data_IF_246368178041
#
_entry.id   IF_246368178041
#
_cell.length_a   1.000
_cell.length_b   1.000
_cell.length_c   1.000
_cell.angle_alpha   90.00
_cell.angle_beta   90.00
_cell.angle_gamma   90.00
#
_symmetry.space_group_name_H-M   'P 1'
#
loop_
_entity.id
_entity.type
_entity.pdbx_description
1 polymer ?
#
# COMPACT_ATOMS: atom_id res chain seq x y z
N UNK A 1 3.27 2.96 27.85
CA UNK A 1 3.99 4.08 27.41
C UNK A 1 3.21 5.16 26.71
N UNK A 2 3.10 6.85 27.01
CA UNK A 2 2.55 7.43 26.15
C UNK A 2 3.13 7.39 24.84
N UNK A 3 2.22 6.64 23.97
CA UNK A 3 2.62 7.08 22.12
C UNK A 3 2.46 8.34 22.29
N UNK A 4 3.50 8.90 21.38
CA UNK A 4 3.26 10.51 21.01
C UNK A 4 2.74 10.11 19.82
N UNK A 5 1.59 11.79 19.62
CA UNK A 5 0.99 11.55 18.43
C UNK A 5 1.93 11.85 17.36
N UNK A 6 1.90 11.83 16.08
CA UNK A 6 2.09 12.20 14.56
C UNK A 6 3.09 13.32 14.32
N UNK A 7 1.74 14.34 15.14
CA UNK A 7 2.12 16.22 15.32
C UNK A 7 3.50 16.36 16.07
N UNK A 8 3.41 15.50 16.92
CA UNK A 8 4.74 15.96 18.30
C UNK A 8 6.11 15.18 17.91
N UNK A 9 6.20 13.53 16.96
CA UNK A 9 6.96 13.63 16.29
C UNK A 9 7.50 14.64 15.24
N UNK A 10 7.04 14.61 14.44
CA UNK A 10 7.16 15.84 13.46
C UNK A 10 7.64 17.65 14.20
N UNK A 11 7.03 17.54 14.32
CA UNK A 11 7.36 18.92 15.95
C UNK A 11 9.07 18.71 16.04
N UNK A 12 9.02 17.77 16.90
CA UNK A 12 10.58 17.03 17.41
C UNK A 12 11.83 16.77 16.24
N UNK A 13 11.37 16.15 15.00
CA UNK A 13 12.15 16.14 14.01
C UNK A 13 12.07 17.13 13.24
N UNK A 14 11.56 18.47 13.59
CA UNK A 14 11.89 19.19 12.98
C UNK A 14 12.98 20.38 13.89
N UNK A 15 12.68 20.19 15.07
CA UNK A 15 13.62 20.72 16.14
C UNK A 15 14.70 20.12 15.96
N UNK A 16 15.14 19.01 15.27
CA UNK A 16 16.33 18.30 15.22
C UNK A 16 16.54 17.31 15.92
N UNK A 17 15.34 16.36 16.35
CA UNK A 17 15.64 14.98 16.55
C UNK A 17 15.25 13.99 15.99
N UNK A 18 16.14 13.91 15.23
CA UNK A 18 15.93 12.78 14.29
C UNK A 18 15.67 11.28 14.72
N UNK A 19 15.58 10.95 16.08
CA UNK A 19 14.85 9.65 16.30
C UNK A 19 13.06 9.49 16.77
N UNK A 20 12.64 11.38 16.75
CA UNK A 20 11.11 11.14 15.94
C UNK A 20 11.07 10.57 15.69
N UNK A 21 11.76 11.03 14.04
CA UNK A 21 11.45 10.25 12.61
C UNK A 21 11.53 9.20 12.41
N UNK A 22 12.71 8.22 13.18
CA UNK A 22 12.97 7.00 12.97
C UNK A 22 11.38 6.32 13.67
N UNK A 23 10.88 6.82 14.82
CA UNK A 23 9.24 6.55 15.67
C UNK A 23 8.32 6.54 13.80
N UNK A 24 8.41 7.80 13.37
CA UNK A 24 7.70 7.39 12.53
C UNK A 24 7.54 6.59 11.26
N UNK A 25 8.71 6.39 10.63
CA UNK A 25 9.30 5.52 10.09
C UNK A 25 8.82 3.72 10.57
N UNK A 26 9.04 3.62 11.61
CA UNK A 26 9.09 2.17 12.06
C UNK A 26 7.21 2.27 12.56
N UNK A 27 6.57 3.35 13.01
CA UNK A 27 5.12 3.15 12.77
C UNK A 27 4.06 3.15 11.58
N UNK A 28 5.05 3.55 10.17
CA UNK A 28 3.96 3.29 8.97
C UNK A 28 4.62 2.66 7.79
N UNK A 29 5.93 1.94 8.18
CA UNK A 29 6.61 1.14 6.99
C UNK A 29 6.53 0.07 6.38
N UNK A 30 5.92 -0.68 7.45
CA UNK A 30 4.81 -2.07 6.82
C UNK A 30 3.44 -1.71 6.32
N UNK A 31 2.85 -0.50 6.57
CA UNK A 31 1.82 -0.11 7.00
C UNK A 31 1.56 0.39 4.83
N UNK A 32 2.55 1.29 4.82
CA UNK A 32 2.74 1.76 3.45
C UNK A 32 3.58 0.46 2.24
N UNK A 33 4.36 -0.34 2.83
CA UNK A 33 4.99 -1.79 1.78
C UNK A 33 3.79 -2.45 1.48
N UNK A 34 2.97 -2.29 2.40
CA UNK A 34 1.34 -3.75 1.86
C UNK A 34 0.94 -3.25 1.08
N UNK A 35 0.47 -1.37 1.15
CA UNK A 35 -0.30 -0.83 0.34
C UNK A 35 0.41 -0.86 -0.93
N UNK A 36 1.49 -0.26 -1.00
CA UNK A 36 2.34 -0.42 -2.11
C UNK A 36 2.15 -2.04 -2.83
N UNK A 37 2.53 -2.55 -1.99
CA UNK A 37 2.28 -4.08 -3.11
C UNK A 37 1.18 -4.39 -3.36
N UNK A 38 0.31 -4.26 -2.77
CA UNK A 38 -1.00 -4.64 -3.30
C UNK A 38 -1.60 -3.45 -4.44
N UNK A 39 -1.30 -2.46 -4.22
CA UNK A 39 -1.03 -1.21 -5.81
C UNK A 39 -0.19 -1.55 -7.16
N UNK A 40 0.78 -1.91 -6.66
CA UNK A 40 1.88 -2.11 -7.60
C UNK A 40 2.16 -3.44 -8.27
N UNK A 41 1.72 -4.75 -7.60
CA UNK A 41 1.88 -5.79 -7.67
C UNK A 41 3.18 -6.96 -7.59
N UNK A 42 4.84 -5.85 -6.97
CA UNK A 42 5.54 -6.27 -6.87
C UNK A 42 6.51 -6.11 -5.14
N UNK A 43 6.35 -6.58 -4.22
CA UNK A 43 7.23 -6.20 -2.90
C UNK A 43 8.33 -5.68 -3.44
N UNK A 44 9.67 -5.84 -4.14
CA UNK A 44 10.49 -5.59 -4.38
C UNK A 44 9.99 -4.08 -4.75
N UNK A 45 9.40 -3.58 -5.81
CA UNK A 45 8.97 -2.42 -6.31
C UNK A 45 8.62 -2.04 -4.71
N UNK A 46 7.81 -2.38 -4.42
CA UNK A 46 6.85 -1.57 -3.02
C UNK A 46 8.09 -1.47 -1.98
N UNK A 47 9.08 -2.36 -1.78
CA UNK A 47 10.43 -1.99 -0.92
C UNK A 47 11.26 -0.51 -1.17
N UNK A 48 11.35 -0.54 -2.55
CA UNK A 48 12.04 0.41 -2.96
C UNK A 48 11.47 1.76 -3.13
N UNK A 49 10.29 1.72 -3.36
CA UNK A 49 9.41 3.16 -3.61
C UNK A 49 8.65 3.27 -1.96
N UNK A 50 8.82 2.70 -0.79
CA UNK A 50 8.49 3.13 0.48
C UNK A 50 9.85 3.69 1.26
N UNK A 51 11.24 2.95 0.64
CA UNK A 51 12.43 3.88 0.80
C UNK A 51 12.55 5.04 0.47
N UNK A 52 12.48 5.27 -0.90
CA UNK A 52 12.76 6.60 -1.56
C UNK A 52 11.34 7.51 -1.07
N UNK A 53 10.33 6.81 -0.91
CA UNK A 53 8.99 7.81 0.46
C UNK A 53 9.46 8.60 1.29
N UNK A 54 10.11 7.67 1.75
CA UNK A 54 10.48 7.82 3.36
C UNK A 54 11.70 8.93 3.39
N UNK A 55 12.53 8.70 2.44
CA UNK A 55 13.64 9.56 2.60
C UNK A 55 13.32 10.86 1.58
N UNK A 56 12.20 10.77 0.27
CA UNK A 56 11.77 12.16 0.46
C UNK A 56 11.08 13.04 1.80
N UNK A 57 10.11 11.84 2.67
CA UNK A 57 9.44 12.67 3.46
C UNK A 57 10.28 13.33 4.50
N UNK A 58 11.39 12.70 4.74
CA UNK A 58 12.59 13.49 5.59
C UNK A 58 13.09 15.03 4.95
N UNK A 59 13.32 14.64 3.80
CA UNK A 59 13.84 15.81 3.34
C UNK A 59 12.37 17.28 3.23
N UNK A 60 11.30 16.32 2.76
CA UNK A 60 10.38 17.70 2.40
C UNK A 60 9.16 17.43 4.17
N UNK A 61 9.80 17.21 5.33
CA UNK A 61 8.90 17.09 6.43
C UNK A 61 8.40 18.64 6.55
N UNK A 62 9.33 19.88 6.39
CA UNK A 62 9.51 21.12 6.56
C UNK A 62 8.08 21.47 5.90
N UNK A 63 7.82 20.94 4.82
CA UNK A 63 6.90 21.48 3.78
C UNK A 63 5.74 20.78 4.05
N UNK A 64 5.36 19.90 5.39
CA UNK A 64 4.32 19.26 5.56
C UNK A 64 2.97 20.21 6.41
N UNK A 65 1.93 20.34 5.73
CA UNK A 65 1.03 21.40 5.90
C UNK A 65 -0.09 21.44 7.01
N UNK A 66 0.26 20.19 8.07
CA UNK A 66 -1.31 19.56 8.60
C UNK A 66 -3.29 19.60 8.20
N UNK A 67 -3.07 19.49 6.68
CA UNK A 67 -4.21 19.92 6.24
C UNK A 67 -4.57 18.33 6.25
N UNK A 68 -3.54 17.20 6.11
CA UNK A 68 -4.60 15.64 6.27
C UNK A 68 -3.39 15.24 7.25
N UNK A 69 -3.58 13.70 7.33
CA UNK A 69 -2.98 13.28 8.27
C UNK A 69 -1.22 12.62 7.17
N UNK A 70 -0.43 12.73 8.34
CA UNK A 70 1.14 12.00 7.91
C UNK A 70 0.90 10.86 7.13
N UNK A 71 0.42 9.85 7.14
CA UNK A 71 0.18 9.04 6.53
C UNK A 71 -0.33 9.03 4.91
N UNK A 72 -1.10 9.92 5.10
CA UNK A 72 -2.15 10.45 3.66
C UNK A 72 -1.00 11.26 2.99
N UNK A 73 -0.12 12.83 3.33
CA UNK A 73 0.86 12.77 2.75
C UNK A 73 1.94 12.08 2.43
N UNK A 74 2.31 11.31 3.31
CA UNK A 74 3.43 10.07 3.01
C UNK A 74 3.26 9.48 2.11
N UNK A 75 1.56 8.77 1.91
CA UNK A 75 1.81 7.83 0.37
C UNK A 75 0.98 8.65 -0.59
N UNK A 76 0.89 10.30 -0.45
CA UNK A 76 0.68 10.89 -2.05
C UNK A 76 2.55 11.07 -2.20
N UNK A 77 3.40 11.42 -1.45
CA UNK A 77 4.64 10.84 -1.88
C UNK A 77 5.26 9.90 -2.72
N UNK A 78 4.84 8.68 -1.88
CA UNK A 78 4.95 7.31 -2.65
C UNK A 78 4.75 7.25 -4.09
N UNK A 79 2.98 7.69 -3.92
CA UNK A 79 2.57 7.66 -5.42
C UNK A 79 3.41 7.80 -6.36
N UNK A 80 3.92 9.14 -5.85
CA UNK A 80 4.35 10.29 -7.13
C UNK A 80 6.28 9.50 -7.32
N UNK A 81 6.52 8.94 -6.86
CA UNK A 81 7.89 8.11 -6.92
C UNK A 81 7.70 6.83 -7.44
N UNK A 82 6.44 5.84 -7.10
CA UNK A 82 6.03 4.99 -7.71
C UNK A 82 5.55 5.59 -9.63
N UNK A 83 4.63 6.03 -9.67
CA UNK A 83 4.24 6.83 -11.51
C UNK A 83 5.80 7.10 -11.85
N UNK A 84 6.58 7.79 -11.30
CA UNK A 84 8.00 8.37 -11.68
C UNK A 84 8.82 7.33 -12.28
N UNK A 85 8.75 5.77 -11.58
CA UNK A 85 9.49 4.71 -11.64
C UNK A 85 8.63 3.85 -13.24
N UNK A 86 7.67 3.80 -13.76
CA UNK A 86 6.71 3.33 -14.43
C UNK A 86 6.87 4.25 -15.81
N UNK A 87 7.45 5.49 -15.75
CA UNK A 87 7.35 6.09 -16.41
C UNK A 87 8.77 6.09 -17.31
N UNK A 88 9.67 5.78 -16.92
CA UNK A 88 11.37 5.46 -17.05
C UNK A 88 11.66 4.02 -17.54
N UNK A 89 12.00 4.32 -19.49
CA UNK A 89 11.62 3.39 -20.05
C UNK A 89 12.66 2.16 -19.04
N UNK A 90 11.92 0.78 -18.75
CA UNK A 90 12.73 -0.20 -17.91
C UNK A 90 13.86 -0.93 -19.75
N UNK A 91 15.20 0.02 -19.36
CA UNK A 91 16.39 -1.12 -20.00
C UNK A 91 15.80 -2.53 -19.50
N UNK A 92 15.71 -3.54 -20.67
CA UNK A 92 15.24 -4.80 -20.52
C UNK A 92 16.59 -5.31 -20.39
N UNK A 93 16.88 -5.97 -18.96
CA UNK A 93 17.50 -6.94 -18.86
C UNK A 93 16.56 -7.87 -18.29
N UNK A 94 16.43 -9.01 -19.49
CA UNK A 94 15.82 -9.91 -18.78
C UNK A 94 15.86 -11.07 -18.15
N UNK A 95 14.50 -11.26 -17.19
CA UNK A 95 14.37 -12.70 -16.12
C UNK A 95 13.05 -12.31 -16.41
N UNK A 96 12.46 -13.63 -16.99
CA UNK A 96 12.35 -15.37 -16.49
C UNK A 96 11.89 -15.47 -15.00
N UNK A 97 10.33 -15.60 -15.31
CA UNK A 97 9.11 -16.57 -14.37
C UNK A 97 9.92 -16.15 -12.71
N UNK A 98 8.75 -15.50 -12.36
CA UNK A 98 8.75 -15.23 -10.79
C UNK A 98 7.19 -15.40 -10.62
N UNK A 99 7.34 -16.91 -10.53
CA UNK A 99 5.92 -17.66 -9.59
C UNK A 99 7.35 -17.83 -8.17
N UNK A 100 7.67 -16.79 -7.62
CA UNK A 100 8.44 -16.64 -6.36
C UNK A 100 7.08 -16.89 -5.72
N UNK A 101 7.29 -18.24 -4.40
CA UNK A 101 6.36 -18.39 -3.16
C UNK A 101 6.98 -17.01 -2.23
N UNK A 102 5.87 -16.22 -2.23
CA UNK A 102 6.02 -15.09 -1.37
C UNK A 102 5.51 -15.32 0.15
N UNK A 103 6.14 -15.85 0.75
CA UNK A 103 5.44 -16.20 2.60
C UNK A 103 5.51 -14.28 3.01
N UNK A 104 4.24 -14.21 2.87
CA UNK A 104 4.22 -12.37 3.38
C UNK A 104 4.34 -12.71 4.57
N UNK A 105 4.90 -11.70 5.04
CA UNK A 105 5.10 -11.46 5.80
C UNK A 105 3.68 -10.96 7.05
N UNK A 106 2.74 -12.03 7.29
CA UNK A 106 1.64 -10.88 8.11
C UNK A 106 1.99 -10.80 9.45
N UNK A 107 1.04 -9.70 9.92
CA UNK A 107 1.13 -9.42 10.89
C UNK A 107 0.68 -10.38 11.81
N UNK A 108 2.06 -10.95 12.81
CA UNK A 108 1.43 -12.04 13.85
C UNK A 108 0.44 -11.39 15.04
N UNK A 109 -0.88 -11.66 14.56
CA UNK A 109 -1.71 -11.73 15.50
C UNK A 109 -1.57 -12.97 16.29
N UNK A 110 -0.71 -12.74 17.23
CA UNK A 110 -0.18 -13.19 18.39
C UNK A 110 -1.25 -14.28 19.46
N UNK A 111 -2.62 -14.54 18.60
CA UNK A 111 -3.92 -15.28 19.02
C UNK A 111 -4.72 -16.02 18.21
N UNK A 112 -3.82 -16.50 17.65
CA UNK A 112 -5.12 -17.90 17.35
C UNK A 112 -3.97 -19.28 17.07
N UNK A 113 -3.93 -19.84 18.02
CA UNK A 113 -3.74 -21.39 17.79
C UNK A 113 -5.02 -22.24 16.98
N UNK A 114 -4.90 -21.73 15.78
CA UNK A 114 -5.38 -22.21 14.95
C UNK A 114 -5.11 -23.63 14.03
N UNK A 115 -5.49 -24.51 13.95
CA UNK A 115 -4.55 -25.63 13.35
C UNK A 115 -3.97 -25.07 11.93
N UNK A 116 -3.13 -26.08 11.64
CA UNK A 116 -2.07 -25.81 10.53
C UNK A 116 -2.97 -26.00 9.24
N UNK A 117 -3.81 -26.51 9.23
CA UNK A 117 -5.14 -26.72 8.16
C UNK A 117 -5.92 -25.14 7.64
N UNK A 118 -6.30 -24.67 8.82
CA UNK A 118 -6.80 -23.27 8.54
C UNK A 118 -6.12 -22.69 8.34
N UNK A 119 -4.41 -22.33 8.55
CA UNK A 119 -3.62 -21.85 8.34
C UNK A 119 -3.22 -21.50 6.73
N UNK A 120 -3.13 -22.83 6.07
CA UNK A 120 -2.87 -22.92 4.56
C UNK A 120 -4.22 -22.67 3.86
N UNK A 121 -5.63 -23.34 4.39
CA UNK A 121 -6.72 -22.24 3.50
C UNK A 121 -7.16 -20.91 3.53
N UNK A 122 -6.51 -19.90 4.10
CA UNK A 122 -6.63 -18.66 4.70
C UNK A 122 -5.37 -18.48 3.84
N UNK A 123 -3.93 -19.06 3.93
CA UNK A 123 -2.96 -18.27 2.99
C UNK A 123 -3.29 -18.88 1.19
N UNK A 124 -4.24 -19.50 0.80
CA UNK A 124 -4.49 -19.58 -0.68
C UNK A 124 -5.48 -18.74 -0.95
N UNK A 125 -6.65 -18.35 0.16
CA UNK A 125 -7.44 -17.10 -0.16
C UNK A 125 -6.66 -16.06 -0.32
N UNK A 126 -5.71 -15.64 0.58
CA UNK A 126 -5.08 -14.23 0.12
C UNK A 126 -4.13 -14.26 -1.05
N UNK A 127 -3.87 -15.71 -1.37
CA UNK A 127 -2.94 -15.42 -2.88
C UNK A 127 -4.06 -15.23 -3.55
N UNK A 128 -4.95 -15.73 -3.43
CA UNK A 128 -6.23 -15.78 -5.06
C UNK A 128 -6.27 -14.31 -4.76
N UNK A 129 -7.19 -13.45 -3.84
CA UNK A 129 -7.12 -11.76 -3.43
C UNK A 129 -5.87 -11.63 -4.36
N UNK A 130 -5.12 -11.99 -3.56
CA UNK A 130 -3.43 -10.88 -4.31
C UNK A 130 -3.63 -11.04 -5.97
N UNK A 131 -4.08 -12.57 -6.18
CA UNK A 131 -3.99 -12.35 -7.96
C UNK A 131 -4.80 -11.81 -9.08
N UNK A 132 -6.66 -11.86 -8.42
CA UNK A 132 -7.53 -11.05 -8.97
C UNK A 132 -7.47 -9.62 -8.71
N UNK A 133 -6.26 -9.60 -8.05
CA UNK A 133 -6.03 -7.61 -7.69
C UNK A 133 -5.25 -7.11 -8.94
N UNK A 134 -4.08 -8.09 -9.04
CA UNK A 134 -3.40 -7.78 -9.69
C UNK A 134 -3.50 -7.87 -11.24
N UNK A 135 -4.78 -8.49 -11.65
CA UNK A 135 -5.33 -8.05 -12.88
C UNK A 135 -6.36 -7.28 -13.44
N UNK A 136 -6.67 -6.49 -12.63
CA UNK A 136 -7.59 -5.43 -12.55
C UNK A 136 -6.27 -4.03 -13.23
N UNK A 137 -6.91 -3.06 -13.78
CA UNK A 137 -6.21 -2.23 -14.17
C UNK A 137 -5.66 -1.36 -12.88
N UNK A 138 -4.71 -0.88 -13.00
CA UNK A 138 -3.77 0.05 -11.92
C UNK A 138 -4.49 1.42 -11.40
N UNK A 139 -5.29 2.18 -12.28
CA UNK A 139 -6.28 3.35 -12.10
C UNK A 139 -7.12 2.96 -11.53
N UNK A 140 -8.13 1.46 -11.29
CA UNK A 140 -8.91 0.64 -10.54
C UNK A 140 -8.43 0.24 -9.28
N UNK A 141 -7.73 -0.37 -9.17
CA UNK A 141 -6.87 -0.89 -8.28
C UNK A 141 -6.00 -0.45 -7.02
N UNK A 142 -5.45 0.88 -7.61
CA UNK A 142 -4.96 2.02 -6.34
C UNK A 142 -5.75 2.55 -5.59
N UNK A 143 -7.24 2.88 -6.10
CA UNK A 143 -8.20 3.87 -5.10
C UNK A 143 -9.07 2.44 -4.33
N UNK A 144 -9.30 1.51 -4.81
CA UNK A 144 -9.76 0.42 -4.14
C UNK A 144 -8.80 -0.25 -2.92
N UNK A 145 -6.92 -0.40 -3.19
CA UNK A 145 -6.61 -0.36 -2.11
C UNK A 145 -6.33 0.55 -1.22
N UNK A 146 -6.47 1.91 -1.34
CA UNK A 146 -6.92 2.67 -0.32
C UNK A 146 -7.90 2.68 0.16
N UNK A 147 -8.91 2.50 -0.59
CA UNK A 147 -10.43 2.33 -0.08
C UNK A 147 -10.76 0.73 1.31
N UNK A 148 -10.39 -0.47 1.35
CA UNK A 148 -10.59 -1.68 1.70
C UNK A 148 -9.45 -1.66 2.35
N UNK A 149 -7.79 -1.52 2.30
CA UNK A 149 -6.71 -1.76 2.93
C UNK A 149 -6.77 -0.49 3.46
N UNK A 150 -6.49 0.62 2.94
CA UNK A 150 -5.96 1.53 3.94
C UNK A 150 -7.39 2.17 4.88
N UNK A 151 -8.47 2.06 4.58
CA UNK A 151 -9.15 2.70 5.01
C UNK A 151 -9.17 4.04 4.71
N UNK A 152 -9.11 4.84 3.81
CA UNK A 152 -9.19 6.27 3.49
C UNK A 152 -10.55 6.23 3.44
N UNK A 153 -11.27 7.67 3.18
CA UNK A 153 -12.79 8.53 3.02
C UNK A 153 -12.40 8.70 1.96
N UNK A 154 -13.51 8.42 0.45
CA UNK A 154 -13.54 8.59 -0.44
C UNK A 154 -12.77 9.99 -0.70
N UNK A 155 -13.31 11.24 0.02
CA UNK A 155 -12.58 12.55 -0.16
C UNK A 155 -11.56 12.62 0.17
N UNK A 156 -10.48 11.74 1.14
CA UNK A 156 -9.11 11.63 1.59
C UNK A 156 -8.42 10.96 0.34
N UNK A 157 -8.78 9.73 -0.86
CA UNK A 157 -8.64 9.04 -1.18
C UNK A 157 -8.55 10.16 -2.65
N UNK A 158 -9.37 11.15 -3.12
CA UNK A 158 -9.39 12.25 -4.13
C UNK A 158 -8.52 13.07 -3.87
N UNK A 159 -8.04 13.17 -3.16
CA UNK A 159 -6.54 14.20 -2.55
C UNK A 159 -5.41 13.34 -2.46
N UNK A 160 -5.43 12.53 -2.18
CA UNK A 160 -4.09 10.97 -2.37
C UNK A 160 -3.80 11.37 -3.73
N UNK A 161 -4.90 10.83 -4.82
CA UNK A 161 -4.64 10.68 -5.80
C UNK A 161 -4.53 11.55 -7.13
N UNK A 162 -5.07 12.52 -6.69
CA UNK A 162 -5.54 13.85 -7.61
C UNK A 162 -6.43 13.99 -8.27
N UNK A 163 -7.21 13.04 -7.95
CA UNK A 163 -8.91 12.73 -9.11
C UNK A 163 -9.93 13.56 -8.47
N UNK A 164 -10.75 14.08 -9.54
CA UNK A 164 -12.02 14.34 -8.90
C UNK A 164 -13.00 13.15 -8.01
N UNK A 165 -13.51 13.81 -6.92
CA UNK A 165 -14.29 12.52 -5.99
C UNK A 165 -15.30 11.53 -6.66
N UNK A 166 -16.08 12.51 -7.72
CA UNK A 166 -17.26 11.71 -8.48
C UNK A 166 -16.38 10.26 -9.54
N UNK A 167 -15.00 10.35 -10.05
CA UNK A 167 -14.04 9.66 -10.26
C UNK A 167 -13.24 8.52 -9.61
N UNK A 168 -13.13 9.15 -8.11
CA UNK A 168 -12.96 8.00 -7.36
C UNK A 168 -14.52 7.01 -7.32
N UNK A 169 -15.86 7.34 -7.08
CA UNK A 169 -16.79 6.76 -6.64
C UNK A 169 -17.02 5.50 -7.76
N UNK A 170 -16.59 6.32 -8.85
CA UNK A 170 -17.09 4.97 -10.27
C UNK A 170 -16.00 4.19 -10.05
N UNK A 171 -14.71 4.64 -9.79
CA UNK A 171 -13.26 3.61 -10.05
C UNK A 171 -13.50 3.03 -9.45
N UNK A 172 -13.84 3.03 -8.10
CA UNK A 172 -14.01 1.83 -6.37
C UNK A 172 -14.99 1.34 -7.08
N UNK A 173 -16.34 1.37 -7.22
CA UNK A 173 -17.89 0.25 -7.90
C UNK A 173 -16.99 -0.67 -8.98
N UNK A 174 -16.26 0.27 -9.93
CA UNK A 174 -15.64 -0.80 -11.24
C UNK A 174 -14.76 -1.92 -10.52
N UNK A 175 -13.89 -1.47 -9.67
CA UNK A 175 -12.74 -2.34 -9.48
C UNK A 175 -13.44 -3.25 -8.42
N UNK A 176 -14.55 -3.06 -7.56
CA UNK A 176 -15.01 -3.94 -7.05
C UNK A 176 -15.61 -5.18 -8.16
N UNK A 177 -16.83 -4.78 -9.06
CA UNK A 177 -17.25 -5.64 -9.83
C UNK A 177 -16.51 -6.35 -10.63
N UNK A 178 -15.05 -5.67 -10.94
CA UNK A 178 -14.16 -6.85 -11.45
C UNK A 178 -13.07 -7.86 -10.59
N UNK A 179 -12.69 -7.26 -9.23
CA UNK A 179 -12.36 -7.88 -8.04
C UNK A 179 -13.53 -9.13 -8.24
N UNK A 180 -14.87 -8.89 -7.98
CA UNK A 180 -15.70 -10.34 -8.07
C UNK A 180 -16.19 -10.87 -9.16
N UNK A 181 -15.70 -10.08 -9.96
CA UNK A 181 -15.76 -11.26 -11.19
C UNK A 181 -14.38 -12.05 -11.85
N UNK A 182 -13.56 -11.71 -11.31
CA UNK A 182 -12.18 -12.59 -11.17
C UNK A 182 -12.12 -13.53 -10.08
N UNK A 183 -12.73 -13.21 -8.94
CA UNK A 183 -12.30 -14.02 -7.89
C UNK A 183 -13.49 -14.85 -7.99
N UNK A 184 -14.63 -14.94 -8.79
CA UNK A 184 -15.52 -16.13 -9.24
C UNK A 184 -15.03 -16.70 -10.53
N UNK A 185 -13.72 -16.16 -11.21
CA UNK A 185 -13.25 -17.28 -11.90
C UNK A 185 -12.45 -17.87 -11.11
N UNK A 186 -11.45 -17.75 -10.64
CA UNK A 186 -10.54 -18.51 -9.79
C UNK A 186 -11.24 -19.46 -8.85
N UNK A 187 -12.18 -19.28 -8.26
CA UNK A 187 -12.66 -20.05 -7.48
C UNK A 187 -13.51 -21.55 -8.22
N UNK A 188 -13.44 -21.21 -9.49
CA UNK A 188 -14.12 -21.99 -10.38
C UNK A 188 -13.22 -23.07 -11.03
N UNK A 189 -11.96 -22.33 -11.00
CA UNK A 189 -11.04 -23.23 -11.79
C UNK A 189 -10.16 -24.28 -10.87
N UNK A 190 -10.67 -23.79 -9.37
CA UNK A 190 -10.28 -24.64 -8.33
C UNK A 190 -11.22 -26.24 -7.97
N UNK A 191 -12.14 -26.22 -8.50
CA UNK A 191 -13.69 -26.84 -8.69
C UNK A 191 -12.84 -28.15 -9.48
#
# INVERSE_FOLDING_TARGET
MNSSSDLQLIDATLAGETRAFDELVRRYQDRLVHSLEHALGSREDALDVAQQAFVLAWKKLSSFRREAGFYSWLYRIARNVAISRIRRPKISSGSLDHLQEAAGFEPADEHSESAPEHAMLRAEQIKMVRAALQEIAEEFRQPLVLKEIDGFSYEEIAQIIDIPLGTVRSRIFRARQELIAKLQRHSKELE
#
